data_IF_227217845542
#
_entry.id   IF_227217845542
#
_cell.length_a   1.000
_cell.length_b   1.000
_cell.length_c   1.000
_cell.angle_alpha   90.00
_cell.angle_beta   90.00
_cell.angle_gamma   90.00
#
_symmetry.space_group_name_H-M   'P 1'
#
loop_
_entity.id
_entity.type
_entity.pdbx_description
1 polymer ?
#
# COMPACT_ATOMS: atom_id res chain seq x y z
N UNK A 1 -11.71 2.54 -10.73
CA UNK A 1 -11.18 0.77 -9.85
C UNK A 1 -11.60 1.18 -8.18
N UNK A 2 -12.14 0.11 -8.25
CA UNK A 2 -12.61 -0.20 -6.71
C UNK A 2 -11.43 -0.97 -5.31
N UNK A 3 -11.01 -0.68 -5.00
CA UNK A 3 -10.25 -0.24 -3.43
C UNK A 3 -10.03 0.16 -2.04
N UNK A 4 -9.69 -0.65 -1.42
CA UNK A 4 -9.75 0.04 -0.04
C UNK A 4 -8.65 1.04 0.29
N UNK A 5 -8.61 2.41 1.13
CA UNK A 5 -7.83 3.28 1.06
C UNK A 5 -7.73 3.64 2.38
N UNK A 6 -6.64 3.64 2.99
CA UNK A 6 -6.18 4.64 4.12
C UNK A 6 -4.50 5.09 4.34
N UNK A 7 -4.89 5.92 4.69
CA UNK A 7 -3.72 7.28 4.72
C UNK A 7 -3.21 7.53 6.09
N UNK A 8 -2.24 6.77 6.72
CA UNK A 8 -1.47 6.76 7.72
C UNK A 8 -0.45 7.70 7.89
N UNK A 9 0.05 8.17 8.85
CA UNK A 9 1.42 8.83 9.68
C UNK A 9 2.63 7.32 9.79
N UNK A 10 3.11 7.06 9.11
CA UNK A 10 4.20 5.57 9.71
C UNK A 10 5.62 6.15 10.13
N UNK A 11 6.02 6.03 11.00
CA UNK A 11 7.46 6.49 11.11
C UNK A 11 8.18 5.38 10.34
N UNK A 12 9.69 5.65 10.11
CA UNK A 12 10.59 4.86 9.46
C UNK A 12 10.86 3.27 9.65
N UNK A 13 10.76 2.29 9.83
CA UNK A 13 10.70 1.17 10.18
C UNK A 13 9.11 0.42 10.57
N UNK A 14 8.22 1.41 10.72
CA UNK A 14 6.78 0.47 11.45
C UNK A 14 6.41 -0.32 10.51
N UNK A 15 5.97 -1.55 10.96
CA UNK A 15 5.79 -2.41 9.98
C UNK A 15 4.08 -2.34 10.00
N UNK A 16 3.48 -2.35 8.41
CA UNK A 16 2.32 -2.26 7.78
C UNK A 16 1.79 -3.66 8.03
N UNK A 17 0.96 -4.40 8.77
CA UNK A 17 0.73 -5.31 8.79
C UNK A 17 -1.14 -5.82 7.93
N UNK A 18 -1.08 -6.37 7.28
CA UNK A 18 -2.32 -6.82 6.16
C UNK A 18 -2.99 -8.15 6.54
N UNK A 19 -3.77 -8.28 7.13
CA UNK A 19 -5.03 -9.86 6.74
C UNK A 19 -5.56 -9.10 5.30
N UNK A 20 -5.74 -10.37 4.76
CA UNK A 20 -6.68 -10.70 3.09
C UNK A 20 -7.18 -11.98 3.18
N UNK A 21 -8.28 -12.05 2.55
CA UNK A 21 -8.66 -13.75 2.79
C UNK A 21 -8.64 -14.07 1.35
N UNK A 22 -8.45 -13.36 0.37
CA UNK A 22 -7.95 -13.54 -0.91
C UNK A 22 -6.74 -12.73 -1.51
N UNK A 23 -6.13 -13.58 -2.54
CA UNK A 23 -4.38 -12.73 -3.40
C UNK A 23 -5.34 -11.37 -3.43
N UNK A 24 -4.39 -10.73 -2.89
CA UNK A 24 -4.82 -9.10 -3.10
C UNK A 24 -3.56 -8.37 -3.63
N UNK A 25 -3.47 -7.45 -4.35
CA UNK A 25 -2.18 -6.31 -4.41
C UNK A 25 -2.28 -5.34 -3.57
N UNK A 26 -1.43 -5.13 -2.60
CA UNK A 26 -0.97 -3.97 -1.91
C UNK A 26 0.27 -3.27 -1.92
N UNK A 27 -0.25 -1.72 -1.91
CA UNK A 27 0.42 -1.17 -2.64
C UNK A 27 0.18 0.34 -1.34
N UNK A 28 2.00 0.11 -0.83
CA UNK A 28 2.28 1.77 0.09
C UNK A 28 3.04 2.26 -0.60
N UNK A 29 1.95 3.82 -0.44
CA UNK A 29 2.69 5.15 -1.26
C UNK A 29 2.96 6.24 -1.19
N UNK A 30 3.63 7.23 -1.35
CA UNK A 30 3.37 8.98 -0.39
C UNK A 30 2.85 9.51 -1.27
N UNK A 31 1.93 10.62 -0.96
CA UNK A 31 0.95 11.35 -1.72
C UNK A 31 0.83 11.44 -2.83
N UNK A 32 2.32 12.15 -3.65
CA UNK A 32 2.46 12.03 -4.79
C UNK A 32 2.14 11.02 -5.45
N UNK A 33 2.82 9.54 -5.54
CA UNK A 33 2.68 8.35 -5.77
C UNK A 33 1.12 7.92 -5.91
N UNK A 34 0.11 7.75 -4.76
CA UNK A 34 -0.93 7.58 -4.66
C UNK A 34 -1.74 8.40 -5.46
N UNK A 35 -1.46 10.26 -5.69
CA UNK A 35 -2.18 10.83 -6.63
C UNK A 35 -2.11 10.13 -8.39
N UNK A 36 -0.64 9.53 -8.62
CA UNK A 36 -0.65 9.57 -9.73
C UNK A 36 -1.28 7.90 -9.88
N UNK A 37 -1.15 7.22 -9.44
CA UNK A 37 -2.32 5.92 -8.96
C UNK A 37 -3.39 6.21 -9.44
N UNK A 38 -4.42 7.19 -8.77
CA UNK A 38 -5.80 7.32 -8.75
C UNK A 38 -5.64 7.79 -10.56
N UNK A 39 -4.60 8.81 -10.73
CA UNK A 39 -5.00 9.19 -12.49
C UNK A 39 -4.97 8.40 -13.60
N UNK A 40 -4.48 6.79 -13.01
CA UNK A 40 -3.75 6.23 -14.05
C UNK A 40 -2.38 6.48 -14.68
N UNK A 41 -1.95 7.50 -14.00
CA UNK A 41 -0.16 7.62 -14.41
C UNK A 41 0.51 6.64 -13.80
N UNK A 42 2.57 6.99 -14.08
CA UNK A 42 2.90 5.99 -13.39
C UNK A 42 3.34 6.32 -12.34
N UNK A 43 3.67 5.82 -11.43
CA UNK A 43 3.68 6.19 -9.53
C UNK A 43 4.68 4.53 -9.31
N UNK A 44 5.36 4.61 -8.26
CA UNK A 44 5.70 3.74 -7.80
C UNK A 44 5.50 3.47 -6.25
N UNK A 45 5.36 2.28 -5.55
CA UNK A 45 5.23 1.39 -4.43
C UNK A 45 5.77 0.91 -3.31
N UNK A 46 5.72 0.59 -2.68
CA UNK A 46 5.82 -0.70 -1.85
C UNK A 46 5.32 -1.43 -1.82
N UNK A 47 5.65 -2.85 -1.73
CA UNK A 47 4.61 -4.12 -1.87
C UNK A 47 4.32 -4.97 -2.78
N UNK A 48 2.96 -5.47 -3.35
CA UNK A 48 3.36 -6.19 -4.94
C UNK A 48 2.31 -7.25 -4.64
N UNK A 49 2.19 -8.10 -5.61
CA UNK A 49 1.60 -9.28 -5.23
C UNK A 49 1.31 -10.32 -3.72
N UNK A 50 0.50 -10.64 -3.02
CA UNK A 50 0.29 -11.38 -2.09
C UNK A 50 -0.68 -12.43 -1.93
N UNK A 51 -0.36 -13.62 -2.06
CA UNK A 51 -1.09 -14.85 -1.96
C UNK A 51 -1.08 -15.68 0.03
N UNK A 52 -0.38 -15.12 0.61
CA UNK A 52 -0.32 -15.58 1.95
C UNK A 52 -0.41 -14.15 3.00
N UNK A 53 -1.02 -14.44 4.48
CA UNK A 53 -1.40 -13.49 4.94
C UNK A 53 -0.90 -13.65 6.16
N UNK A 54 -0.29 -13.03 7.34
CA UNK A 54 -0.31 -11.41 7.29
C UNK A 54 1.20 -11.35 6.32
N UNK A 55 0.47 -10.18 5.14
CA UNK A 55 1.25 -9.47 4.52
C UNK A 55 1.89 -8.00 5.56
N UNK A 56 3.53 -8.26 5.28
CA UNK A 56 4.01 -6.94 5.97
C UNK A 56 4.74 -6.68 5.14
N UNK A 57 4.62 -4.73 5.45
CA UNK A 57 5.33 -3.61 4.46
C UNK A 57 6.47 -2.50 5.27
N UNK A 58 7.57 -2.91 5.45
CA UNK A 58 8.18 -1.71 6.19
C UNK A 58 7.84 -0.39 5.67
N UNK A 59 7.77 0.63 6.08
CA UNK A 59 7.61 1.91 6.07
C UNK A 59 9.07 2.25 5.92
N UNK A 60 9.29 2.47 4.28
CA UNK A 60 10.90 3.33 4.31
C UNK A 60 11.67 4.05 4.96
N UNK A 61 11.04 5.19 5.44
CA UNK A 61 10.83 6.51 5.69
C UNK A 61 9.60 7.06 6.44
N UNK A 62 10.03 8.14 7.60
CA UNK A 62 9.03 8.85 8.08
C UNK A 62 7.88 9.74 7.22
N UNK A 63 6.65 9.96 7.49
CA UNK A 63 5.95 10.57 6.87
C UNK A 63 4.32 10.19 6.31
N UNK A 64 3.26 10.38 5.66
CA UNK A 64 2.19 10.16 5.22
C UNK A 64 2.57 9.18 4.42
N UNK A 65 1.57 7.70 4.23
CA UNK A 65 1.56 6.51 3.40
C UNK A 65 0.35 6.49 2.99
N UNK A 66 -0.15 6.15 1.78
CA UNK A 66 -1.67 5.95 1.56
C UNK A 66 -1.19 4.21 0.90
N UNK A 67 -2.22 3.20 1.83
CA UNK A 67 -2.15 1.84 2.05
C UNK A 67 -3.47 1.69 0.98
N UNK A 68 -3.17 0.86 -0.09
CA UNK A 68 -4.21 0.25 -1.06
C UNK A 68 -4.09 -1.35 -1.38
N UNK A 69 -4.97 -1.67 -0.57
CA UNK A 69 -5.26 -3.15 -0.94
C UNK A 69 -6.12 -3.55 -1.82
N UNK A 70 -6.16 -4.40 -3.13
CA UNK A 70 -7.15 -4.41 -4.18
C UNK A 70 -6.75 -5.77 -4.68
N UNK A 71 -8.32 -6.48 -4.16
CA UNK A 71 -8.46 -7.78 -5.21
C UNK A 71 -8.12 -7.71 -6.64
N UNK A 72 -7.58 -8.74 -7.27
CA UNK A 72 -7.47 -8.50 -8.95
C UNK A 72 -8.63 -9.46 -9.19
#
# INVERSE_FOLDING_TARGET
>A
MKFIHQREHLNEGDIVVIECSQTCNIRLMSDANFRSFKNGGRHTYHGGAFDKFPAKITAPSTGFWNITPDVV
#
